data_IF_592557852564
#
_entry.id   IF_592557852564
#
_cell.length_a   1.000
_cell.length_b   1.000
_cell.length_c   1.000
_cell.angle_alpha   90.00
_cell.angle_beta   90.00
_cell.angle_gamma   90.00
#
_symmetry.space_group_name_H-M   'P 1'
#
loop_
_entity.id
_entity.type
_entity.pdbx_description
1 polymer ?
#
# COMPACT_ATOMS: atom_id res chain seq x y z
N UNK A 1 4.96 14.55 -11.28
CA UNK A 1 4.28 15.02 -12.09
C UNK A 1 3.36 14.06 -12.81
N UNK A 2 3.72 12.92 -13.50
CA UNK A 2 2.60 12.08 -14.04
C UNK A 2 1.02 11.87 -13.47
N UNK A 3 1.70 11.68 -12.12
CA UNK A 3 0.97 11.19 -11.03
C UNK A 3 -0.26 12.14 -10.83
N UNK A 4 0.52 13.04 -11.13
CA UNK A 4 -0.58 14.49 -10.37
C UNK A 4 -1.08 14.85 -11.21
N UNK A 5 -0.85 14.42 -12.72
CA UNK A 5 -2.02 14.55 -13.92
C UNK A 5 -2.91 13.49 -14.80
N UNK A 6 -2.55 12.44 -14.18
CA UNK A 6 -3.71 11.16 -14.17
C UNK A 6 -4.10 10.46 -13.31
N UNK A 7 -3.53 10.83 -12.15
CA UNK A 7 -3.99 9.99 -10.88
C UNK A 7 -3.37 10.97 -9.28
N UNK A 8 -4.46 11.83 -9.58
CA UNK A 8 -3.44 12.91 -8.25
C UNK A 8 -3.92 12.08 -6.59
N UNK A 9 -2.81 12.06 -5.78
CA UNK A 9 -2.97 11.75 -4.70
C UNK A 9 -3.44 12.85 -3.48
N UNK A 10 -4.48 12.76 -3.24
CA UNK A 10 -4.90 13.75 -2.18
C UNK A 10 -5.21 13.13 -0.76
N UNK A 11 -4.72 14.55 0.56
CA UNK A 11 -4.76 13.87 2.02
C UNK A 11 -6.21 13.10 2.34
N UNK A 12 -6.11 12.07 2.62
CA UNK A 12 -6.91 10.99 3.16
C UNK A 12 -7.54 10.04 1.88
N UNK A 13 -6.93 10.05 0.74
CA UNK A 13 -6.77 9.03 0.32
C UNK A 13 -6.50 7.70 0.61
N UNK A 14 -7.50 6.98 -0.53
CA UNK A 14 -7.38 4.96 -0.30
C UNK A 14 -6.58 4.75 -1.87
N UNK A 15 -5.76 4.96 -2.09
CA UNK A 15 -4.86 4.72 -3.07
C UNK A 15 -4.16 3.24 -3.59
N UNK A 16 -4.50 2.51 -4.16
CA UNK A 16 -3.69 1.47 -4.88
C UNK A 16 -2.61 1.45 -5.82
N UNK A 17 -1.58 0.99 -5.57
CA UNK A 17 -0.48 0.65 -6.73
C UNK A 17 -0.28 -0.71 -7.14
N UNK A 18 -1.29 -0.72 -8.38
CA UNK A 18 -0.92 -2.10 -9.24
C UNK A 18 0.05 -2.66 -9.77
N UNK A 19 0.88 -3.38 -9.12
CA UNK A 19 2.25 -3.62 -10.06
C UNK A 19 2.37 -5.27 -10.43
N UNK A 20 2.39 -5.82 -11.54
CA UNK A 20 3.09 -6.72 -11.92
C UNK A 20 4.59 -7.06 -11.44
N UNK A 21 4.84 -8.23 -11.58
CA UNK A 21 6.68 -8.25 -11.45
C UNK A 21 7.68 -7.55 -12.29
N UNK A 22 8.63 -7.08 -11.67
CA UNK A 22 9.63 -6.23 -12.86
C UNK A 22 8.81 -4.89 -13.60
N UNK A 23 7.97 -4.35 -13.06
CA UNK A 23 7.54 -3.43 -13.27
C UNK A 23 7.80 -1.84 -12.96
N UNK A 24 8.94 -2.26 -12.06
CA UNK A 24 9.26 -1.13 -11.63
C UNK A 24 9.16 -0.84 -9.86
N UNK A 25 8.38 -1.18 -9.49
CA UNK A 25 7.14 -0.95 -8.10
C UNK A 25 8.19 -0.27 -7.23
N UNK A 26 9.43 -0.77 -6.69
CA UNK A 26 10.16 -0.01 -5.47
C UNK A 26 10.69 1.35 -6.25
N UNK A 27 11.35 1.29 -7.50
CA UNK A 27 11.44 2.77 -7.70
C UNK A 27 10.31 3.70 -7.74
N UNK A 28 8.81 3.66 -7.62
CA UNK A 28 8.29 4.25 -8.07
C UNK A 28 7.32 4.97 -6.53
N UNK A 29 7.55 3.63 -5.79
CA UNK A 29 7.50 3.85 -4.49
C UNK A 29 8.22 5.10 -3.68
N UNK A 30 9.55 4.80 -4.20
CA UNK A 30 10.60 6.14 -3.28
C UNK A 30 10.39 6.87 -4.52
N UNK A 31 10.20 7.03 -5.34
CA UNK A 31 10.04 8.35 -6.18
C UNK A 31 8.51 8.99 -5.39
N UNK A 32 7.65 8.69 -5.28
CA UNK A 32 6.44 8.70 -4.54
C UNK A 32 6.62 9.77 -3.39
N UNK A 33 7.50 8.39 -2.42
CA UNK A 33 8.24 8.98 -1.00
C UNK A 33 8.62 10.36 -0.90
N UNK A 34 9.91 10.24 -1.47
CA UNK A 34 10.56 11.52 -1.91
C UNK A 34 10.19 12.80 -2.53
N UNK A 35 8.58 12.86 -3.08
CA UNK A 35 8.24 13.95 -4.13
C UNK A 35 7.35 14.26 -2.56
N UNK A 36 6.78 13.41 -1.89
CA UNK A 36 5.33 13.95 -0.33
C UNK A 36 6.78 14.70 0.14
N UNK A 37 7.69 14.16 0.88
CA UNK A 37 8.90 14.72 1.55
C UNK A 37 8.90 15.72 1.03
N UNK A 38 9.85 16.29 -0.28
CA UNK A 38 9.87 18.02 -0.86
C UNK A 38 9.04 18.49 -0.55
N UNK A 39 7.81 18.06 -1.54
CA UNK A 39 7.04 19.13 -1.82
C UNK A 39 5.59 19.42 -0.61
N UNK A 40 5.31 18.32 0.20
CA UNK A 40 4.92 18.55 1.80
C UNK A 40 5.64 18.22 2.68
N UNK A 41 6.36 19.27 3.28
CA UNK A 41 7.34 18.96 4.44
C UNK A 41 6.85 18.85 6.02
N UNK A 42 5.15 19.24 6.03
CA UNK A 42 4.18 19.25 7.06
C UNK A 42 3.73 17.98 7.22
N UNK A 43 3.99 17.01 5.97
CA UNK A 43 3.20 15.46 6.07
C UNK A 43 4.03 14.90 6.82
N UNK A 44 3.50 13.74 7.27
CA UNK A 44 4.34 12.48 8.14
C UNK A 44 4.18 11.37 7.66
N UNK A 45 5.89 11.18 7.12
CA UNK A 45 5.39 10.02 6.41
C UNK A 45 5.64 8.84 6.89
N UNK A 46 5.03 7.43 6.84
CA UNK A 46 5.62 6.18 7.27
C UNK A 46 5.11 5.53 5.94
N UNK A 47 6.47 4.35 5.67
CA UNK A 47 7.00 3.32 4.69
C UNK A 47 6.72 1.91 5.70
N UNK A 48 5.50 1.09 5.40
CA UNK A 48 5.56 0.23 5.86
C UNK A 48 5.88 -1.09 4.85
N UNK A 49 6.89 -1.90 4.99
CA UNK A 49 7.45 -2.88 4.09
C UNK A 49 7.21 -4.54 4.88
N UNK A 50 5.98 -5.22 4.78
CA UNK A 50 5.79 -5.85 5.01
C UNK A 50 6.26 -7.51 3.80
N UNK A 51 7.05 -8.43 4.29
CA UNK A 51 7.49 -9.69 3.95
C UNK A 51 8.50 -9.45 2.48
N UNK A 52 8.88 -7.90 3.43
CA UNK A 52 10.28 -7.45 2.35
C UNK A 52 11.67 -8.06 2.73
N UNK A 53 12.63 -7.94 1.89
CA UNK A 53 13.86 -8.45 2.26
C UNK A 53 14.84 -7.21 2.65
N UNK A 54 15.70 -7.79 3.63
CA UNK A 54 16.48 -6.87 4.57
C UNK A 54 17.24 -5.75 3.91
N UNK A 55 17.98 -6.28 2.90
CA UNK A 55 18.75 -4.97 1.76
C UNK A 55 17.43 -4.15 1.13
N UNK A 56 16.25 -4.56 0.65
CA UNK A 56 15.49 -3.69 0.25
C UNK A 56 15.09 -2.46 1.83
N UNK A 57 14.63 -3.31 2.73
CA UNK A 57 14.83 -2.07 3.63
C UNK A 57 15.57 -1.06 3.86
N UNK A 58 17.30 -1.71 3.73
CA UNK A 58 17.86 -0.66 4.51
C UNK A 58 17.91 0.35 2.85
N UNK A 59 18.27 0.03 1.83
CA UNK A 59 17.74 0.95 0.87
C UNK A 59 16.81 1.82 0.96
N UNK A 60 15.64 1.27 1.55
CA UNK A 60 14.57 2.55 1.64
C UNK A 60 14.78 3.12 2.91
N UNK A 61 15.50 3.08 4.06
CA UNK A 61 15.67 3.80 5.10
C UNK A 61 16.84 4.72 4.53
N UNK A 62 17.35 4.46 3.81
CA UNK A 62 18.46 5.65 2.99
C UNK A 62 18.11 6.68 2.62
N UNK A 63 16.75 6.14 1.69
CA UNK A 63 16.23 6.94 0.60
C UNK A 63 15.29 8.06 1.40
N UNK A 64 14.58 7.37 2.39
CA UNK A 64 13.06 8.23 3.05
C UNK A 64 13.48 8.71 4.32
N UNK A 65 13.38 10.20 4.45
CA UNK A 65 13.39 10.68 6.23
C UNK A 65 12.70 10.51 6.81
N UNK A 66 11.53 9.88 6.35
CA UNK A 66 10.21 9.65 6.94
C UNK A 66 10.52 8.05 8.12
N UNK A 67 9.64 8.24 8.75
CA UNK A 67 9.49 6.53 9.39
C UNK A 67 9.51 5.22 8.78
N UNK A 68 10.66 4.37 8.32
CA UNK A 68 10.38 2.81 7.98
C UNK A 68 10.25 1.92 8.54
N UNK A 69 9.04 1.35 8.30
CA UNK A 69 9.02 0.34 9.43
C UNK A 69 8.60 -1.01 8.70
N UNK A 70 9.35 -2.45 9.00
CA UNK A 70 9.36 -2.90 8.58
C UNK A 70 9.60 -4.39 9.40
N UNK A 71 8.95 -5.84 9.24
CA UNK A 71 9.02 -6.89 8.57
C UNK A 71 9.30 -7.81 7.65
N UNK A 72 10.64 -8.49 7.67
CA UNK A 72 11.32 -8.91 6.75
C UNK A 72 10.75 -10.74 6.61
N UNK A 73 11.01 -11.22 5.57
CA UNK A 73 10.74 -12.60 4.77
C UNK A 73 10.74 -13.48 5.88
N UNK A 74 11.49 -13.30 6.93
CA UNK A 74 12.16 -14.61 7.92
C UNK A 74 11.81 -14.37 8.86
N UNK A 75 10.26 -13.49 9.29
CA UNK A 75 9.59 -13.31 10.12
C UNK A 75 8.56 -14.15 9.72
N UNK A 76 7.93 -14.47 11.37
CA UNK A 76 6.36 -15.11 11.22
C UNK A 76 5.31 -14.29 10.68
N UNK A 77 4.38 -15.12 10.72
CA UNK A 77 3.07 -14.39 9.77
C UNK A 77 2.38 -13.31 11.21
N UNK A 78 2.61 -13.88 12.06
CA UNK A 78 2.21 -13.00 13.34
C UNK A 78 2.58 -11.70 13.33
N UNK A 79 4.11 -12.19 13.20
CA UNK A 79 4.83 -10.83 13.36
C UNK A 79 4.33 -8.91 12.29
N UNK A 80 3.92 -10.00 11.43
CA UNK A 80 3.76 -8.94 10.27
C UNK A 80 2.24 -8.29 10.47
N UNK A 81 1.44 -9.48 10.95
CA UNK A 81 -0.11 -9.11 11.44
C UNK A 81 0.48 -8.02 12.38
N UNK A 82 1.13 -8.09 13.79
CA UNK A 82 1.30 -7.24 14.82
C UNK A 82 1.63 -5.97 14.00
N UNK A 83 2.85 -6.23 13.54
CA UNK A 83 3.81 -4.48 13.23
C UNK A 83 2.83 -3.75 12.10
N UNK A 84 1.50 -4.49 11.39
CA UNK A 84 0.58 -3.98 10.51
C UNK A 84 -0.19 -3.46 11.50
N UNK A 85 -1.09 -3.75 12.57
CA UNK A 85 -1.64 -3.14 13.54
C UNK A 85 -1.08 -2.00 14.02
N UNK A 86 -0.30 -1.86 14.87
CA UNK A 86 1.02 -1.23 15.40
C UNK A 86 0.92 0.07 14.82
N UNK A 87 1.15 -0.34 13.51
CA UNK A 87 1.67 0.69 12.76
C UNK A 87 0.28 1.84 12.49
N UNK A 88 -1.11 1.41 12.35
CA UNK A 88 -2.12 1.65 11.73
C UNK A 88 -2.72 2.34 13.12
N UNK A 89 -2.74 1.95 14.45
CA UNK A 89 -2.54 2.61 15.77
C UNK A 89 -2.08 3.89 15.94
N UNK A 90 -0.51 3.63 15.75
CA UNK A 90 0.00 4.96 15.81
C UNK A 90 0.26 6.28 15.11
N UNK A 91 -0.28 5.74 13.27
CA UNK A 91 -1.18 7.02 13.12
C UNK A 91 -2.05 7.43 13.13
N UNK A 92 -3.41 6.64 14.05
CA UNK A 92 -4.26 7.17 14.20
C UNK A 92 -4.06 8.27 15.60
N UNK A 93 -3.31 7.74 15.99
CA UNK A 93 -2.92 8.60 17.19
C UNK A 93 -2.49 10.11 16.42
N UNK A 94 -1.14 9.65 16.06
CA UNK A 94 -0.94 11.10 15.30
C UNK A 94 -1.95 12.40 14.38
N UNK A 95 -2.85 11.24 13.84
CA UNK A 95 -3.80 12.28 13.60
C UNK A 95 -4.77 12.28 14.33
N UNK A 96 -5.36 12.18 15.39
CA UNK A 96 -6.09 12.70 16.47
C UNK A 96 -5.40 13.98 17.43
N UNK A 97 -3.82 14.03 17.13
CA UNK A 97 -3.23 15.47 17.11
C UNK A 97 -2.89 16.68 16.27
N UNK A 98 -3.90 16.00 15.15
CA UNK A 98 -4.02 17.22 14.06
C UNK A 98 -2.80 16.64 12.91
N UNK A 99 -2.37 15.66 13.09
CA UNK A 99 -1.23 15.87 11.68
C UNK A 99 -2.50 15.13 10.38
N UNK A 100 -1.33 15.82 9.82
CA UNK A 100 -1.36 14.66 8.32
C UNK A 100 -0.57 13.70 7.77
N UNK A 101 -0.75 12.22 8.18
CA UNK A 101 -0.24 11.69 7.59
C UNK A 101 -0.38 10.15 6.70
N UNK A 102 0.55 10.06 6.15
CA UNK A 102 0.92 9.08 4.47
C UNK A 102 1.32 7.91 4.97
N UNK A 103 0.56 6.56 5.19
CA UNK A 103 1.39 5.25 5.15
C UNK A 103 1.57 5.01 3.30
N UNK A 104 3.03 4.87 3.22
CA UNK A 104 2.83 4.07 2.12
C UNK A 104 3.72 2.60 2.77
N UNK A 105 2.55 1.42 1.98
CA UNK A 105 2.08 0.23 2.33
C UNK A 105 2.67 -0.62 1.20
N UNK A 106 4.05 -1.53 1.21
CA UNK A 106 4.42 -2.61 0.22
C UNK A 106 4.48 -3.57 1.32
N UNK A 107 3.14 -4.74 0.72
CA UNK A 107 1.94 -4.39 0.42
C UNK A 107 0.88 -4.87 0.90
N UNK A 108 -0.30 -4.80 0.47
CA UNK A 108 -1.11 -5.32 0.49
C UNK A 108 -1.89 -6.60 -0.08
N UNK A 109 -1.07 -7.02 -0.36
CA UNK A 109 -1.18 -8.82 -1.11
C UNK A 109 -0.36 -9.56 -0.23
N UNK A 110 0.60 -9.07 0.61
CA UNK A 110 1.65 -9.98 1.35
C UNK A 110 1.03 -9.78 2.77
N UNK A 111 0.47 -8.81 2.91
CA UNK A 111 0.00 -8.42 4.35
C UNK A 111 -1.53 -9.10 4.97
N UNK A 112 -2.05 -9.33 3.74
CA UNK A 112 -3.23 -10.21 3.36
C UNK A 112 -3.00 -11.83 3.42
N UNK A 113 -2.87 -12.10 2.96
CA UNK A 113 -1.39 -13.95 3.17
C UNK A 113 -0.86 -14.11 4.36
N UNK A 114 -0.10 -12.81 5.27
CA UNK A 114 -0.28 -13.21 6.77
C UNK A 114 -1.30 -13.25 7.63
N UNK A 115 -2.12 -12.59 7.44
CA UNK A 115 -3.68 -12.91 8.11
C UNK A 115 -4.18 -13.96 7.65
N UNK A 116 -3.90 -14.84 6.58
CA UNK A 116 -4.47 -15.95 6.00
C UNK A 116 -3.76 -17.24 6.48
N UNK A 117 -2.42 -16.87 7.27
CA UNK A 117 -1.77 -17.99 7.90
C UNK A 117 -1.93 -17.56 9.12
N UNK A 118 -1.99 -16.48 9.97
CA UNK A 118 -2.02 -15.92 11.11
C UNK A 118 -3.49 -16.14 11.83
N UNK A 119 -4.31 -15.67 11.25
CA UNK A 119 -5.88 -15.18 11.19
C UNK A 119 -6.57 -16.71 11.98
N UNK A 120 -7.25 -17.03 12.76
CA UNK A 120 -8.28 -18.06 12.82
C UNK A 120 -9.16 -17.99 11.50
N UNK A 121 -9.12 -19.31 11.14
CA UNK A 121 -10.07 -19.71 10.04
C UNK A 121 -11.77 -19.76 9.59
N UNK A 122 -12.26 -19.07 9.25
CA UNK A 122 -13.73 -18.74 9.10
C UNK A 122 -14.33 -20.56 8.51
N UNK A 123 -13.68 -20.59 7.74
CA UNK A 123 -14.04 -21.75 6.69
C UNK A 123 -14.52 -21.63 5.82
N UNK A 124 -14.42 -19.71 5.13
CA UNK A 124 -15.29 -19.90 4.35
C UNK A 124 -14.31 -19.47 3.38
N UNK A 125 -13.63 -20.94 2.27
CA UNK A 125 -12.43 -20.27 1.57
C UNK A 125 -12.87 -19.39 0.27
N UNK A 126 -12.17 -19.20 -0.09
CA UNK A 126 -12.39 -18.06 -1.40
C UNK A 126 -11.82 -18.91 -2.73
N UNK A 127 -11.89 -18.20 -3.71
CA UNK A 127 -10.60 -18.70 -4.91
C UNK A 127 -9.46 -18.23 -4.02
N UNK A 128 -8.29 -19.37 -4.82
CA UNK A 128 -6.76 -19.07 -4.34
C UNK A 128 -6.49 -19.55 -3.26
N UNK A 129 -7.81 -20.01 -2.48
CA UNK A 129 -7.15 -20.44 -1.16
C UNK A 129 -7.13 -19.81 0.05
N UNK A 130 -8.00 -18.38 0.22
CA UNK A 130 -7.32 -17.16 1.05
C UNK A 130 -9.22 -17.29 1.77
N UNK A 131 -9.08 -17.36 3.26
CA UNK A 131 -9.95 -17.44 4.03
C UNK A 131 -10.64 -15.91 4.00
N UNK A 132 -12.20 -16.00 3.99
CA UNK A 132 -12.99 -14.58 3.97
C UNK A 132 -12.80 -13.73 4.97
N UNK A 133 -12.70 -14.87 6.07
CA UNK A 133 -12.37 -13.67 7.10
C UNK A 133 -10.49 -13.09 7.52
N UNK A 134 -9.75 -13.59 6.35
CA UNK A 134 -8.65 -12.77 6.66
C UNK A 134 -8.52 -11.36 5.70
N UNK A 135 -9.15 -11.07 5.39
CA UNK A 135 -9.59 -10.16 4.25
C UNK A 135 -10.04 -8.88 5.27
N UNK A 136 -11.15 -9.44 6.51
CA UNK A 136 -11.23 -8.15 6.90
C UNK A 136 -10.30 -6.95 7.59
N UNK A 137 -9.31 -7.77 8.70
CA UNK A 137 -8.34 -6.83 9.01
C UNK A 137 -7.76 -6.17 8.17
N UNK A 138 -6.81 -6.22 7.03
CA UNK A 138 -5.91 -5.63 6.03
C UNK A 138 -7.23 -4.57 5.40
N UNK A 139 -8.76 -4.73 4.71
CA UNK A 139 -9.43 -3.91 4.66
C UNK A 139 -10.34 -2.91 5.88
N UNK A 140 -10.30 -3.43 6.73
CA UNK A 140 -10.09 -2.52 8.04
C UNK A 140 -8.54 -1.38 8.00
N UNK A 141 -7.76 -1.99 7.78
CA UNK A 141 -6.31 -1.11 7.86
C UNK A 141 -6.66 0.02 6.62
N UNK A 142 -6.69 -0.44 5.52
CA UNK A 142 -6.66 0.14 4.66
C UNK A 142 -8.05 1.23 4.47
N UNK A 143 -9.31 0.68 4.54
CA UNK A 143 -10.23 1.69 5.21
C UNK A 143 -10.07 2.97 6.28
N UNK A 144 -9.00 2.91 6.77
CA UNK A 144 -8.83 4.02 7.66
C UNK A 144 -8.32 5.03 7.17
N UNK A 145 -8.11 5.53 5.73
CA UNK A 145 -7.54 6.73 5.04
C UNK A 145 -8.49 7.35 4.87
N UNK A 146 -8.64 8.74 5.73
CA UNK A 146 -9.88 9.86 5.53
C UNK A 146 -9.19 11.43 5.60
N UNK A 147 -10.07 11.99 5.34
CA UNK A 147 -10.10 13.38 5.98
C UNK A 147 -10.82 13.12 7.76
N UNK A 148 -10.04 14.34 8.38
CA UNK A 148 -10.88 13.90 9.96
C UNK A 148 -11.28 15.73 9.44
N UNK A 149 -12.57 16.19 10.11
CA UNK A 149 -13.30 17.46 9.95
C UNK A 149 -12.87 18.19 10.76
N UNK A 150 -12.08 17.85 11.85
CA UNK A 150 -11.37 18.22 13.55
C UNK A 150 -10.17 18.81 12.86
N UNK A 151 -9.24 18.41 11.83
CA UNK A 151 -8.05 18.38 11.30
C UNK A 151 -7.18 17.22 11.28
N UNK A 152 -6.16 17.41 10.71
CA UNK A 152 -5.72 15.95 10.61
C UNK A 152 -6.32 14.90 9.23
N UNK A 153 -5.19 14.30 8.81
CA UNK A 153 -6.04 12.98 7.92
C UNK A 153 -4.83 11.66 7.73
N UNK A 154 -5.44 10.45 7.31
CA UNK A 154 -4.65 9.91 6.77
C UNK A 154 -4.58 9.55 5.92
N UNK A 155 -3.59 9.08 5.06
CA UNK A 155 -3.42 8.77 3.40
C UNK A 155 -2.70 7.43 3.25
N UNK A 156 -3.08 6.73 2.60
CA UNK A 156 -2.75 5.06 2.49
C UNK A 156 -3.01 4.68 1.12
N UNK A 157 -1.25 4.44 0.85
CA UNK A 157 -1.24 4.23 -0.73
C UNK A 157 -0.85 2.82 -0.85
N UNK A 158 -1.02 1.51 -1.18
CA UNK A 158 -0.73 0.48 -0.93
C UNK A 158 -0.48 -0.22 -2.16
N UNK A 159 0.65 -1.30 -2.11
CA UNK A 159 0.79 -1.95 -3.04
C UNK A 159 -0.08 -2.82 -3.54
N UNK A 160 -0.49 -3.48 -4.78
CA UNK A 160 -0.91 -5.09 -4.60
C UNK A 160 -0.62 -5.84 -6.20
N UNK A 161 -0.25 -6.60 -6.05
CA UNK A 161 0.35 -7.91 -6.93
C UNK A 161 -0.13 -8.36 -7.85
N UNK A 162 -0.28 -8.27 -9.03
CA UNK A 162 -0.73 -9.05 -10.78
C UNK A 162 -0.20 -9.73 -11.00
N UNK A 163 -0.29 -10.76 -11.97
CA UNK A 163 0.17 -11.41 -12.32
C UNK A 163 1.49 -12.15 -12.23
N UNK A 164 0.94 -12.42 -10.91
CA UNK A 164 1.98 -13.12 -10.02
C UNK A 164 2.14 -14.49 -10.39
N UNK A 165 0.98 -15.51 -11.31
CA UNK A 165 0.69 -16.54 -11.47
C UNK A 165 -0.23 -17.33 -10.23
N UNK A 166 -0.21 -16.71 -9.11
CA UNK A 166 -0.94 -16.99 -8.05
C UNK A 166 -2.70 -16.22 -7.90
N UNK A 167 -3.52 -17.86 -8.06
CA UNK A 167 -4.96 -17.48 -8.11
C UNK A 167 -5.40 -16.44 -6.26
N UNK A 168 -4.53 -16.63 -5.19
CA UNK A 168 -4.61 -16.19 -4.31
C UNK A 168 -4.74 -14.52 -4.02
N UNK A 169 -3.19 -14.06 -5.19
CA UNK A 169 -2.88 -12.70 -5.12
C UNK A 169 -4.20 -12.02 -6.25
N UNK A 170 -5.05 -12.62 -7.14
CA UNK A 170 -5.46 -12.26 -8.15
C UNK A 170 -7.14 -11.97 -7.25
N UNK A 171 -7.57 -13.13 -6.48
CA UNK A 171 -9.00 -12.51 -5.38
C UNK A 171 -8.75 -11.44 -4.30
N UNK A 172 -7.12 -11.90 -3.72
CA UNK A 172 -6.95 -10.20 -3.05
C UNK A 172 -7.18 -9.33 -3.55
N UNK A 173 -6.45 -9.09 -4.83
CA UNK A 173 -6.27 -7.66 -5.63
C UNK A 173 -8.01 -7.53 -5.79
N UNK A 174 -9.06 -8.70 -6.05
CA UNK A 174 -10.37 -7.97 -6.65
C UNK A 174 -10.91 -7.55 -5.44
N UNK A 175 -10.83 -7.88 -4.22
CA UNK A 175 -11.33 -7.47 -3.44
C UNK A 175 -11.06 -6.40 -2.86
N UNK A 176 -10.16 -5.64 -3.00
CA UNK A 176 -9.17 -4.33 -2.72
C UNK A 176 -9.93 -3.42 -3.66
N UNK A 177 -10.08 -3.58 -5.06
CA UNK A 177 -10.23 -2.96 -6.35
C UNK A 177 -11.18 -1.91 -5.94
N UNK A 178 -12.08 -2.38 -5.26
CA UNK A 178 -13.81 -1.78 -4.91
C UNK A 178 -13.61 -0.89 -3.76
N UNK A 179 -12.17 -0.85 -3.00
CA UNK A 179 -11.87 -0.70 -1.70
C UNK A 179 -11.32 1.19 -2.20
N UNK A 180 -10.43 0.92 -2.68
CA UNK A 180 -9.75 2.11 -2.82
C UNK A 180 -10.22 3.02 -4.03
N UNK A 181 -9.94 4.21 -3.91
CA UNK A 181 -10.59 5.26 -4.65
C UNK A 181 -9.49 6.08 -5.61
N UNK A 182 -8.64 5.47 -5.55
CA UNK A 182 -7.15 6.01 -6.84
C UNK A 182 -6.73 5.10 -6.81
N UNK A 183 -6.21 4.43 -8.46
CA UNK A 183 -5.44 3.23 -9.00
C UNK A 183 -4.32 3.76 -10.04
N UNK A 184 -3.40 3.38 -9.28
CA UNK A 184 -2.25 3.77 -10.26
C UNK A 184 -1.53 2.35 -11.14
N UNK A 185 -1.57 1.80 -12.42
CA UNK A 185 -1.49 0.44 -12.76
C UNK A 185 0.25 0.52 -13.44
N UNK A 186 1.07 -0.09 -12.97
CA UNK A 186 2.04 -0.18 -13.66
C UNK A 186 1.90 -1.29 -14.46
N UNK A 187 2.95 -1.44 -15.72
CA UNK A 187 2.79 -2.33 -16.81
C UNK A 187 3.95 -2.45 -17.16
N UNK A 188 4.39 -4.22 -16.82
CA UNK A 188 5.88 -4.62 -17.65
C UNK A 188 6.25 -4.66 -19.21
N UNK A 189 5.06 -4.62 -19.72
CA UNK A 189 5.39 -4.27 -21.25
C UNK A 189 6.42 -2.77 -21.59
N UNK A 190 5.58 -1.69 -20.85
CA UNK A 190 5.93 -0.86 -20.44
C UNK A 190 7.59 -0.31 -20.25
N UNK A 191 8.03 -1.01 -18.87
CA UNK A 191 9.11 -1.62 -18.28
C UNK A 191 10.34 -2.08 -18.97
N UNK A 192 9.64 -3.53 -20.14
CA UNK A 192 10.29 -4.20 -21.05
C UNK A 192 10.85 -3.60 -22.15
N UNK A 193 10.21 -1.81 -22.41
CA UNK A 193 10.43 -1.21 -23.84
C UNK A 193 11.52 0.01 -22.88
N UNK A 194 11.67 -0.51 -21.06
CA UNK A 194 12.81 0.61 -21.10
C UNK A 194 11.65 2.07 -20.30
N UNK A 195 10.55 2.33 -20.65
CA UNK A 195 9.86 3.31 -20.40
C UNK A 195 9.93 3.20 -19.09
N UNK A 196 10.42 4.60 -18.54
CA UNK A 196 10.11 4.16 -16.62
C UNK A 196 9.48 6.12 -16.33
N UNK A 197 8.69 5.96 -15.65
CA UNK A 197 8.05 5.40 -14.87
C UNK A 197 6.90 4.02 -15.56
N UNK A 198 6.75 2.96 -15.41
CA UNK A 198 6.31 2.30 -16.17
C UNK A 198 4.57 2.01 -15.60
N UNK A 199 3.58 3.60 -16.21
CA UNK A 199 2.38 3.45 -15.71
C UNK A 199 1.54 3.88 -17.07
N UNK A 200 0.70 2.62 -16.91
CA UNK A 200 -0.31 2.47 -17.99
C UNK A 200 -1.30 3.48 -17.14
N UNK A 201 -1.41 4.72 -18.24
CA UNK A 201 -1.96 5.69 -18.25
C UNK A 201 -3.55 5.61 -18.30
N UNK A 202 -4.11 5.12 -19.41
CA UNK A 202 -5.47 4.71 -19.75
C UNK A 202 -6.30 3.36 -18.24
N UNK A 203 -5.37 2.65 -17.47
CA UNK A 203 -5.55 1.90 -16.72
C UNK A 203 -5.60 2.72 -15.30
N UNK A 204 -5.07 3.66 -15.62
CA UNK A 204 -4.87 4.34 -13.43
C UNK A 204 -6.20 5.55 -13.75
N UNK A 205 -6.44 6.16 -12.74
CA UNK A 205 -7.46 6.65 -12.55
C UNK A 205 -7.52 7.09 -10.86
N UNK A 206 -8.33 8.08 -10.23
CA UNK A 206 -8.71 8.76 -9.60
C UNK A 206 -9.85 8.74 -9.02
N UNK A 207 -11.02 8.44 -8.59
CA UNK A 207 -12.64 8.63 -8.50
C UNK A 207 -12.48 9.97 -7.51
N UNK A 208 -13.23 11.19 -8.01
CA UNK A 208 -14.06 11.88 -7.14
C UNK A 208 -14.81 11.23 -6.08
N UNK A 209 -15.16 11.25 -5.00
CA UNK A 209 -15.76 11.50 -4.10
C UNK A 209 -16.44 13.01 -3.44
N UNK A 210 -17.47 13.28 -3.83
CA UNK A 210 -17.86 14.58 -3.55
C UNK A 210 -18.11 14.70 -1.87
#
# INVERSE_FOLDING_TARGET
RIIDLIAPIGKGQRGIIVSPPKAGKTTIMKTIAASIEKNNPEVKLIVLLIDERPEEVTDMRRTVKGEVIASTFDRPSDEHTHIAEMTIEKAKRMVEMGEDVVIILDGITRLSRAYNLAAPATGRIMSGGIDAGALYPPKKFFGAARNVEEGGSLTILATALVDTNSRMDEAIFEEFKGTGNMELRLDRRIAERRVFPAIDVDASSTRHEE
#
